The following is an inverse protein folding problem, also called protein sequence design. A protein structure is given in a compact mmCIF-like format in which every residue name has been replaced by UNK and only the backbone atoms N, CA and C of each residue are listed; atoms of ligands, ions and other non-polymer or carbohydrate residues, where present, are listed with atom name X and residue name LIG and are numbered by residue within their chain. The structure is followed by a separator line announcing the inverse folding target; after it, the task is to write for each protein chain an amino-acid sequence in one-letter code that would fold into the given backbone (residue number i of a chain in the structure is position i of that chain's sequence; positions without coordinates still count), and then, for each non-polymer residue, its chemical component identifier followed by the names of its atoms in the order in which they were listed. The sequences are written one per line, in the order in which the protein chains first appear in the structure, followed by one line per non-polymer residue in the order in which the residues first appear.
data_IF_760867640249
#
_entry.id   IF_760867640249
#
_cell.length_a   1.000
_cell.length_b   1.000
_cell.length_c   1.000
_cell.angle_alpha   90.00
_cell.angle_beta   90.00
_cell.angle_gamma   90.00
#
_symmetry.space_group_name_H-M   'P 1'
#
loop_
_entity.id
_entity.type
_entity.pdbx_description
1 polymer ?
#
# COMPACT_ATOMS: atom_id res chain seq x y z
N UNK A 1 -6.54 36.46 1.34
CA UNK A 1 -6.60 35.63 2.24
C UNK A 1 -7.11 34.40 2.00
N UNK A 2 -7.00 33.01 1.54
CA UNK A 2 -8.38 32.58 1.18
C UNK A 2 -8.97 31.96 2.47
N UNK A 3 -9.94 32.34 2.86
CA UNK A 3 -11.04 32.09 4.38
C UNK A 3 -11.26 30.69 3.63
N UNK A 4 -10.95 29.63 3.89
CA UNK A 4 -11.75 28.21 4.03
C UNK A 4 -12.94 28.37 4.94
N UNK A 5 -13.99 28.43 4.27
CA UNK A 5 -15.36 28.34 5.15
C UNK A 5 -15.09 27.18 5.65
N UNK A 6 -15.90 27.10 6.49
CA UNK A 6 -16.12 25.33 7.54
C UNK A 6 -17.35 25.22 7.04
N UNK A 7 -17.64 24.22 6.08
CA UNK A 7 -18.96 23.41 5.89
C UNK A 7 -19.05 22.76 6.54
N UNK A 8 -19.99 22.76 7.29
CA UNK A 8 -20.66 21.99 8.84
C UNK A 8 -21.16 21.04 8.42
N UNK A 9 -22.42 20.97 7.53
CA UNK A 9 -23.06 20.41 7.00
C UNK A 9 -22.89 19.13 5.47
N UNK A 10 -23.60 17.83 5.06
CA UNK A 10 -23.59 17.33 3.78
C UNK A 10 -24.41 17.42 3.26
N UNK A 11 -24.72 17.78 2.46
CA UNK A 11 -25.98 17.28 1.46
C UNK A 11 -26.03 16.00 0.90
N UNK A 12 -26.98 15.83 0.30
CA UNK A 12 -27.44 14.51 -0.38
C UNK A 12 -26.57 14.50 -1.45
N UNK A 13 -26.00 15.53 -2.36
CA UNK A 13 -25.91 15.66 -3.74
C UNK A 13 -24.17 15.30 -3.26
N UNK A 14 -23.79 16.19 -2.47
CA UNK A 14 -22.18 15.66 -2.01
C UNK A 14 -21.78 14.78 -1.75
N UNK A 15 -23.21 13.81 -0.84
CA UNK A 15 -22.27 12.28 -0.76
C UNK A 15 -22.83 11.17 -1.56
N UNK A 16 -23.90 11.66 -2.96
CA UNK A 16 -23.89 10.89 -4.33
C UNK A 16 -23.03 11.11 -4.65
N UNK A 17 -22.16 12.21 -5.05
CA UNK A 17 -20.90 12.87 -5.38
C UNK A 17 -19.69 12.09 -5.36
N UNK A 18 -19.48 12.11 -3.80
CA UNK A 18 -18.95 11.13 -2.88
C UNK A 18 -18.49 9.59 -3.10
N UNK A 19 -19.53 9.03 -3.16
CA UNK A 19 -20.17 7.65 -3.52
C UNK A 19 -19.52 7.24 -5.09
N UNK A 20 -20.03 8.10 -6.26
CA UNK A 20 -19.41 7.97 -7.58
C UNK A 20 -18.03 7.57 -7.81
N UNK A 21 -17.59 8.74 -7.24
CA UNK A 21 -15.86 9.33 -7.55
C UNK A 21 -15.25 7.84 -6.84
N UNK A 22 -15.72 7.44 -5.65
CA UNK A 22 -15.15 6.86 -4.95
C UNK A 22 -15.04 5.01 -5.12
N UNK A 23 -16.46 4.58 -5.42
CA UNK A 23 -16.75 3.40 -6.27
C UNK A 23 -16.13 3.48 -7.63
N UNK A 24 -16.21 4.61 -8.38
CA UNK A 24 -15.32 4.46 -9.88
C UNK A 24 -13.38 4.17 -9.64
N UNK A 25 -13.84 4.64 -8.75
CA UNK A 25 -11.90 4.29 -8.42
C UNK A 25 -11.76 2.89 -8.49
N UNK A 26 -12.62 2.71 -7.24
CA UNK A 26 -12.28 1.45 -6.83
C UNK A 26 -12.94 0.35 -7.84
N UNK A 27 -13.63 0.07 -8.92
CA UNK A 27 -14.24 -0.40 -10.15
C UNK A 27 -13.27 -0.60 -11.16
N UNK A 28 -12.24 0.80 -10.97
CA UNK A 28 -10.93 1.09 -12.18
C UNK A 28 -9.92 0.14 -11.37
N UNK A 29 -9.83 0.13 -10.27
CA UNK A 29 -8.70 -0.84 -9.54
C UNK A 29 -7.63 0.46 -9.04
N UNK A 30 -8.59 1.00 -8.83
CA UNK A 30 -7.12 2.21 -8.09
C UNK A 30 -7.84 2.69 -6.45
N UNK A 31 -6.94 3.14 -5.55
CA UNK A 31 -7.17 2.92 -4.00
C UNK A 31 -8.36 4.14 -3.80
N UNK A 32 -8.84 3.55 -3.03
CA UNK A 32 -9.92 4.50 -2.14
C UNK A 32 -9.69 6.15 -1.66
N UNK A 33 -8.26 6.01 -1.79
CA UNK A 33 -7.71 7.64 -1.37
C UNK A 33 -7.53 8.27 -3.17
N UNK A 34 -7.78 7.98 -4.01
CA UNK A 34 -7.14 8.58 -5.40
C UNK A 34 -9.17 8.67 -4.91
N UNK A 35 -9.50 8.58 -4.92
CA UNK A 35 -11.17 8.99 -4.97
C UNK A 35 -11.59 10.25 -3.70
N UNK A 36 -11.10 9.50 -2.67
CA UNK A 36 -11.51 11.23 -1.50
C UNK A 36 -10.15 12.36 -2.47
N UNK A 37 -9.44 12.38 -3.38
CA UNK A 37 -8.42 13.21 -3.66
C UNK A 37 -9.86 14.15 -4.83
N UNK A 38 -10.02 12.98 -5.40
CA UNK A 38 -10.36 13.87 -6.77
C UNK A 38 -11.86 14.42 -5.81
N UNK A 39 -12.87 13.42 -5.16
CA UNK A 39 -14.18 14.10 -4.38
C UNK A 39 -13.49 15.33 -3.51
N UNK A 40 -12.35 15.79 -2.96
CA UNK A 40 -12.25 16.85 -2.19
C UNK A 40 -11.78 18.41 -3.29
N UNK A 41 -11.54 18.08 -3.97
CA UNK A 41 -11.17 19.15 -5.15
C UNK A 41 -13.05 19.35 -5.53
N UNK A 42 -13.32 18.59 -5.96
CA UNK A 42 -14.78 18.77 -6.55
C UNK A 42 -15.81 19.20 -5.64
N UNK A 43 -15.69 19.00 -4.55
CA UNK A 43 -16.79 19.43 -3.00
C UNK A 43 -16.36 20.34 -2.26
N UNK A 44 -15.21 20.92 -3.14
CA UNK A 44 -14.09 22.17 -2.13
C UNK A 44 -14.00 21.45 -0.33
N UNK A 45 -13.78 20.30 -0.54
CA UNK A 45 -13.99 19.80 1.33
C UNK A 45 -12.15 19.44 1.29
N UNK A 46 -11.90 19.05 2.73
CA UNK A 46 -10.31 18.24 2.88
C UNK A 46 -10.35 16.82 2.28
N UNK A 47 -9.36 15.92 2.20
CA UNK A 47 -9.23 15.06 2.01
C UNK A 47 -9.71 13.67 2.89
N UNK A 48 -9.00 14.30 4.36
CA UNK A 48 -9.83 13.68 5.61
C UNK A 48 -11.39 14.12 5.64
N UNK A 49 -12.09 14.60 5.43
CA UNK A 49 -13.35 15.20 5.59
C UNK A 49 -14.27 13.93 4.44
N UNK A 50 -13.47 13.80 3.47
CA UNK A 50 -14.27 12.69 2.27
C UNK A 50 -13.97 11.47 2.96
N UNK A 51 -13.06 10.87 3.49
CA UNK A 51 -12.27 10.37 3.71
C UNK A 51 -13.48 9.53 5.29
N UNK A 52 -13.57 10.56 6.04
CA UNK A 52 -14.29 10.06 7.00
C UNK A 52 -15.40 10.29 6.92
N UNK A 53 -16.72 11.44 6.19
CA UNK A 53 -17.83 10.77 5.68
C UNK A 53 -17.98 9.46 4.84
N UNK A 54 -17.07 9.08 3.84
CA UNK A 54 -17.02 7.67 2.97
C UNK A 54 -17.28 6.83 4.39
N UNK A 55 -16.30 6.69 5.26
CA UNK A 55 -15.98 5.24 6.06
C UNK A 55 -17.09 5.24 6.87
N UNK A 56 -17.57 6.26 8.01
CA UNK A 56 -18.99 6.27 8.60
C UNK A 56 -20.08 6.58 8.26
N UNK A 57 -20.86 7.40 7.21
CA UNK A 57 -21.73 7.07 6.84
C UNK A 57 -22.02 6.41 5.59
N UNK A 58 -21.53 6.21 4.59
CA UNK A 58 -21.68 6.24 3.24
C UNK A 58 -21.48 4.27 2.73
N UNK A 59 -19.78 4.14 3.30
CA UNK A 59 -19.59 2.71 3.04
C UNK A 59 -20.59 1.66 3.72
N UNK A 60 -20.64 1.87 4.81
CA UNK A 60 -21.91 0.65 5.35
C UNK A 60 -22.76 0.99 4.66
N UNK A 61 -23.53 2.03 3.80
CA UNK A 61 -24.72 2.20 3.17
C UNK A 61 -24.84 0.55 1.95
N UNK A 62 -23.40 1.50 1.42
CA UNK A 62 -23.55 0.67 0.17
C UNK A 62 -23.01 -0.79 0.20
N UNK A 63 -22.23 -1.10 1.37
CA UNK A 63 -22.15 -2.70 1.53
C UNK A 63 -23.02 -3.01 1.88
N UNK A 64 -24.24 -2.66 2.20
CA UNK A 64 -25.41 -3.27 2.84
C UNK A 64 -26.52 -3.43 1.86
N UNK A 65 -26.23 -2.68 0.25
CA UNK A 65 -26.81 -2.72 -1.25
C UNK A 65 -26.52 -3.89 -1.51
N UNK A 66 -25.16 -4.51 -1.90
CA UNK A 66 -24.40 -5.26 -2.74
C UNK A 66 -24.65 -6.64 -1.85
N UNK A 67 -25.23 -6.63 -0.78
CA UNK A 67 -25.36 -7.82 0.02
C UNK A 67 -25.72 -8.20 0.97
N UNK A 68 -27.35 -9.12 0.95
CA UNK A 68 -28.22 -9.22 2.82
C UNK A 68 -26.85 -9.47 3.95
N UNK A 69 -27.24 -9.13 4.86
CA UNK A 69 -27.11 -9.26 6.09
C UNK A 69 -25.19 -9.61 6.08
N UNK A 70 -24.80 -8.60 6.02
CA UNK A 70 -23.62 -8.65 7.42
C UNK A 70 -24.07 -7.65 8.61
N UNK A 71 -24.58 -8.40 9.06
CA UNK A 71 -24.44 -8.34 10.84
C UNK A 71 -23.70 -7.10 11.29
N UNK A 72 -24.02 -5.82 11.44
CA UNK A 72 -23.37 -4.71 12.32
C UNK A 72 -22.87 -5.65 13.44
N UNK A 73 -22.04 -6.53 13.30
CA UNK A 73 -20.88 -7.08 14.51
C UNK A 73 -20.46 -5.76 15.01
N UNK A 74 -21.21 -5.31 16.16
CA UNK A 74 -20.65 -4.29 17.54
C UNK A 74 -18.84 -5.03 17.16
N UNK A 75 -18.12 -3.74 17.28
CA UNK A 75 -16.52 -4.28 16.79
C UNK A 75 -16.53 -5.14 18.12
N UNK A 76 -16.07 -6.17 18.26
CA UNK A 76 -15.62 -7.21 18.77
C UNK A 76 -14.20 -7.11 18.62
N UNK A 77 -13.21 -6.37 19.67
CA UNK A 77 -11.59 -6.02 19.43
C UNK A 77 -11.31 -7.56 19.36
N UNK A 78 -10.97 -7.73 18.28
CA UNK A 78 -10.04 -9.23 17.99
C UNK A 78 -9.72 -9.64 18.74
N UNK A 79 -9.94 -10.63 19.34
CA UNK A 79 -9.04 -11.64 21.15
C UNK A 79 -7.74 -11.21 20.71
N UNK A 80 -7.00 -11.03 21.76
CA UNK A 80 -5.57 -10.52 21.57
C UNK A 80 -4.67 -12.27 21.30
N UNK A 81 -4.97 -13.44 20.99
CA UNK A 81 -5.17 -14.45 20.55
C UNK A 81 -4.58 -14.27 18.75
N UNK A 82 -6.07 -13.59 18.37
CA UNK A 82 -6.17 -13.62 17.03
C UNK A 82 -4.66 -12.21 16.35
N UNK A 83 -4.61 -11.51 17.18
CA UNK A 83 -3.51 -10.02 17.05
C UNK A 83 -2.21 -11.12 17.13
N UNK A 84 -1.78 -11.83 18.06
CA UNK A 84 -0.80 -12.62 18.38
C UNK A 84 -0.27 -13.35 17.20
N UNK A 85 -1.35 -14.08 17.23
CA UNK A 85 -1.37 -15.08 15.93
C UNK A 85 -0.86 -14.16 14.45
N UNK A 86 -1.44 -13.42 14.27
CA UNK A 86 -0.93 -12.62 12.96
C UNK A 86 0.21 -11.81 13.01
N UNK A 87 0.80 -11.46 14.60
CA UNK A 87 2.08 -11.15 14.39
C UNK A 87 3.14 -11.75 13.97
N UNK A 88 2.62 -12.84 14.81
CA UNK A 88 3.72 -14.13 14.43
C UNK A 88 3.92 -14.71 13.28
N UNK A 89 2.67 -14.74 12.71
CA UNK A 89 2.82 -15.00 10.84
C UNK A 89 3.92 -14.25 10.03
N UNK A 90 3.56 -12.10 10.10
CA UNK A 90 3.90 -11.54 9.52
C UNK A 90 5.91 -11.60 10.26
N UNK A 91 6.18 -11.93 11.20
CA UNK A 91 7.45 -11.99 11.91
C UNK A 91 8.08 -12.92 11.21
N UNK A 92 7.40 -14.45 11.33
CA UNK A 92 7.98 -15.51 10.00
C UNK A 92 8.12 -15.41 8.81
N UNK A 93 7.45 -14.50 8.35
CA UNK A 93 7.37 -14.35 6.73
C UNK A 93 8.54 -13.31 6.71
N UNK A 94 8.84 -11.86 7.60
CA UNK A 94 9.85 -11.49 7.61
C UNK A 94 11.47 -12.26 7.70
N UNK A 95 11.49 -13.08 8.45
CA UNK A 95 12.83 -14.03 8.47
C UNK A 95 13.05 -14.36 7.81
N UNK A 96 12.51 -15.45 6.94
CA UNK A 96 12.11 -15.90 5.59
C UNK A 96 12.64 -15.27 4.94
N UNK A 97 11.85 -13.84 4.83
CA UNK A 97 12.53 -13.11 3.59
C UNK A 97 13.99 -12.44 3.93
N UNK A 98 14.06 -12.29 4.72
CA UNK A 98 15.53 -11.46 5.02
C UNK A 98 16.38 -12.69 4.95
N UNK A 99 15.98 -14.48 5.35
CA UNK A 99 17.26 -15.21 5.22
C UNK A 99 17.26 -15.74 3.29
N UNK A 100 16.24 -15.40 2.83
CA UNK A 100 16.69 -15.42 1.12
C UNK A 100 17.22 -14.33 0.88
N UNK A 101 16.92 -12.90 1.07
CA UNK A 101 18.01 -11.60 1.34
C UNK A 101 19.33 -11.73 1.23
N UNK A 102 19.53 -12.06 2.04
CA UNK A 102 21.20 -12.77 3.13
C UNK A 102 21.93 -14.18 1.97
N UNK A 103 21.09 -14.79 1.39
CA UNK A 103 21.47 -15.38 0.76
C UNK A 103 22.15 -15.32 -0.91
N UNK A 104 21.05 -14.20 -1.58
CA UNK A 104 21.30 -13.73 -2.51
C UNK A 104 22.30 -12.97 -2.07
N UNK A 105 22.53 -12.14 -1.43
CA UNK A 105 23.76 -11.06 -1.26
C UNK A 105 25.21 -11.80 -1.27
N UNK A 106 25.29 -13.38 -0.37
CA UNK A 106 26.65 -13.60 -0.42
C UNK A 106 26.67 -14.24 -1.60
N UNK A 107 25.60 -14.94 -2.79
CA UNK A 107 25.79 -15.69 -3.78
C UNK A 107 26.10 -14.13 -4.75
N UNK A 108 25.76 -13.48 -4.41
CA UNK A 108 26.50 -11.57 -5.07
C UNK A 108 27.85 -11.65 -4.79
N UNK A 109 28.61 -11.65 -3.65
CA UNK A 109 29.58 -11.38 -2.96
C UNK A 109 30.65 -12.47 -3.57
N UNK A 110 30.43 -13.19 -3.56
CA UNK A 110 31.20 -14.98 -4.08
C UNK A 110 31.46 -14.10 -5.97
N UNK A 111 30.30 -13.96 -6.61
CA UNK A 111 30.28 -14.00 -7.66
C UNK A 111 31.40 -12.60 -8.29
N UNK A 112 31.05 -11.23 -7.29
CA UNK A 112 32.26 -10.43 -7.78
C UNK A 112 33.40 -10.78 -7.15
N UNK A 113 34.01 -11.54 -6.47
CA UNK A 113 35.09 -11.89 -6.06
C UNK A 113 35.96 -12.64 -7.46
N UNK A 114 35.12 -13.81 -7.55
CA UNK A 114 35.45 -14.78 -8.86
C UNK A 114 35.20 -13.37 -10.02
N UNK A 115 34.55 -12.70 -10.32
CA UNK A 115 34.99 -12.25 -11.58
C UNK A 115 36.00 -11.13 -11.42
N UNK A 116 36.33 -10.38 -10.32
CA UNK A 116 37.58 -9.64 -9.90
C UNK A 116 39.11 -10.41 -10.27
N UNK A 117 38.43 -11.82 -10.04
CA UNK A 117 40.13 -12.46 -10.03
C UNK A 117 40.22 -13.01 -11.63
N UNK A 118 39.34 -13.05 -11.86
CA UNK A 118 39.68 -13.64 -13.77
C UNK A 118 39.44 -12.36 -14.71
N UNK A 119 39.25 -11.15 -14.23
CA UNK A 119 39.73 -9.79 -14.73
C UNK A 119 41.32 -9.91 -14.37
N UNK A 120 41.97 -10.30 -13.08
CA UNK A 120 43.30 -9.44 -12.45
C UNK A 120 43.63 -10.73 -13.30
N UNK A 121 43.52 -11.86 -13.63
CA UNK A 121 44.17 -12.80 -14.67
C UNK A 121 44.43 -12.60 -16.06
N UNK A 122 43.23 -12.20 -16.62
CA UNK A 122 43.29 -11.73 -18.36
C UNK A 122 44.23 -10.58 -18.35
N UNK A 123 43.91 -9.80 -17.32
CA UNK A 123 44.96 -8.88 -17.46
C UNK A 123 46.61 -8.76 -17.20
N UNK A 124 46.76 -9.78 -16.26
CA UNK A 124 48.43 -10.17 -16.08
C UNK A 124 48.69 -10.94 -17.25
N UNK A 125 47.93 -11.92 -17.92
CA UNK A 125 48.17 -12.58 -19.05
C UNK A 125 48.73 -12.04 -20.52
N UNK A 126 47.72 -10.78 -20.30
CA UNK A 126 47.81 -9.72 -21.53
C UNK A 126 49.54 -9.44 -20.88
N UNK A 127 49.76 -8.70 -20.31
CA UNK A 127 51.70 -8.08 -20.11
C UNK A 127 52.28 -9.58 -20.13
N UNK A 128 51.81 -10.47 -20.27
CA UNK A 128 53.02 -11.32 -20.20
C UNK A 128 53.26 -12.00 -22.10
N UNK A 129 52.15 -11.64 -22.56
CA UNK A 129 52.35 -11.74 -24.11
C UNK A 129 52.90 -10.92 -25.12
N UNK A 130 52.76 -9.67 -24.46
CA UNK A 130 53.14 -8.05 -24.78
C UNK A 130 54.70 -8.33 -24.43
N UNK A 131 55.36 -9.04 -23.56
CA UNK A 131 56.75 -8.62 -23.58
C UNK A 131 57.38 -9.81 -23.69
N UNK A 132 56.87 -10.62 -24.60
CA UNK A 132 57.98 -11.63 -25.73
C UNK A 132 58.39 -11.49 -27.32
#
# INVERSE_FOLDING_TARGET
MNVKIRKDSWTSEEDNLLKELVLKKIEQGHTQISGFQEASILLGRSKQACAFRWNKNLRPIVLKKEGSVREVHSREVPDSSSLQNHLQLAMESYDEMKQSYDQISDAYNLLKRDYEQLVNWVRQGITHIDHR
#
